data_IF_618624133718
#
_entry.id   IF_618624133718
#
_cell.length_a   1.000
_cell.length_b   1.000
_cell.length_c   1.000
_cell.angle_alpha   90.00
_cell.angle_beta   90.00
_cell.angle_gamma   90.00
#
_symmetry.space_group_name_H-M   'P 1'
#
loop_
_entity.id
_entity.type
_entity.pdbx_description
1 polymer ?
#
# COMPACT_ATOMS: atom_id res chain seq x y z
N UNK A 1 20.29 -6.78 -0.56
CA UNK A 1 18.86 -7.89 -0.22
C UNK A 1 18.02 -6.76 -0.89
N UNK A 2 17.40 -6.68 -1.91
CA UNK A 2 15.97 -5.91 -2.05
C UNK A 2 15.00 -6.19 -1.07
N UNK A 3 13.99 -4.80 -0.90
CA UNK A 3 13.32 -5.46 0.04
C UNK A 3 11.50 -4.67 -0.20
N UNK A 4 11.24 -5.28 -1.43
CA UNK A 4 10.53 -4.78 -2.79
C UNK A 4 10.22 -6.40 -3.18
N UNK A 5 10.97 -7.59 -2.92
CA UNK A 5 10.63 -8.58 -4.06
C UNK A 5 10.84 -10.11 -3.03
N UNK A 6 10.26 -10.86 -2.32
CA UNK A 6 10.39 -11.76 -1.27
C UNK A 6 11.60 -12.70 -2.58
N UNK A 7 11.52 -14.21 -1.90
CA UNK A 7 12.62 -15.14 -2.19
C UNK A 7 12.53 -15.55 -3.73
N UNK A 8 11.14 -15.77 -4.32
CA UNK A 8 10.46 -16.34 -4.78
C UNK A 8 10.18 -15.30 -5.89
N UNK A 9 11.06 -13.82 -6.27
CA UNK A 9 10.78 -12.91 -7.02
C UNK A 9 9.85 -11.87 -7.02
N UNK A 10 8.49 -12.86 -6.10
CA UNK A 10 6.87 -11.89 -6.10
C UNK A 10 7.29 -10.51 -5.56
N UNK A 11 6.73 -9.60 -5.99
CA UNK A 11 6.34 -8.11 -5.85
C UNK A 11 6.02 -8.46 -3.57
N UNK A 12 6.52 -6.98 -3.20
CA UNK A 12 5.98 -7.00 -1.94
C UNK A 12 6.04 -5.16 -1.74
N UNK A 13 4.36 -5.09 -1.09
CA UNK A 13 4.23 -3.75 -0.20
C UNK A 13 5.35 -3.47 1.27
N UNK A 14 6.26 -2.86 1.15
CA UNK A 14 6.24 -3.07 2.80
C UNK A 14 5.52 -2.11 3.83
N UNK A 15 4.38 -1.12 3.44
CA UNK A 15 3.42 -0.71 3.81
C UNK A 15 2.36 -1.54 3.90
N UNK A 16 1.97 -2.41 3.12
CA UNK A 16 1.07 -3.21 3.05
C UNK A 16 1.25 -4.56 4.11
N UNK A 17 2.82 -4.82 4.07
CA UNK A 17 2.94 -5.80 5.41
C UNK A 17 3.21 -5.25 6.91
N UNK A 18 3.24 -3.89 6.57
CA UNK A 18 3.47 -2.82 8.12
C UNK A 18 4.45 -2.79 8.62
N UNK A 19 5.92 -2.89 7.71
CA UNK A 19 7.65 -2.61 8.32
C UNK A 19 7.48 -1.04 8.47
N UNK A 20 6.70 -0.37 7.04
CA UNK A 20 7.29 0.62 7.32
C UNK A 20 6.03 1.89 7.51
N UNK A 21 6.03 2.89 8.10
CA UNK A 21 5.22 3.81 8.31
C UNK A 21 5.79 5.39 7.73
N UNK A 22 4.58 5.86 7.33
CA UNK A 22 5.63 7.95 7.26
C UNK A 22 5.72 8.54 8.18
N UNK A 23 6.12 9.29 8.42
CA UNK A 23 5.89 10.11 9.50
C UNK A 23 6.22 11.48 8.14
N UNK A 24 4.82 12.42 8.28
CA UNK A 24 5.06 13.45 7.77
C UNK A 24 6.00 14.74 8.14
N UNK A 25 6.70 15.67 7.42
CA UNK A 25 7.12 16.85 7.78
C UNK A 25 6.26 18.00 8.89
N UNK A 26 5.41 17.45 8.88
CA UNK A 26 4.24 18.12 10.32
C UNK A 26 3.53 17.09 11.19
N UNK A 27 3.84 15.69 11.14
CA UNK A 27 4.18 15.41 12.13
C UNK A 27 2.50 13.69 12.02
N UNK A 28 2.08 14.18 10.47
CA UNK A 28 1.06 13.15 10.01
C UNK A 28 1.63 11.94 9.86
N UNK A 29 0.89 10.51 10.43
CA UNK A 29 1.06 8.98 10.51
C UNK A 29 0.65 8.88 9.35
N UNK A 30 1.33 8.53 7.78
CA UNK A 30 1.31 7.76 6.54
C UNK A 30 1.35 6.85 6.16
N UNK A 31 0.29 6.04 5.64
CA UNK A 31 0.67 4.33 5.12
C UNK A 31 2.22 4.50 4.71
N UNK A 32 2.32 5.39 3.64
CA UNK A 32 3.63 5.15 2.53
C UNK A 32 3.81 7.00 2.45
N UNK A 33 5.29 6.88 1.66
CA UNK A 33 5.62 8.28 1.34
C UNK A 33 4.72 8.73 0.38
N UNK A 34 3.99 8.10 -0.47
CA UNK A 34 3.26 8.52 -1.70
C UNK A 34 2.10 8.73 -1.73
N UNK A 35 1.35 8.27 -0.06
CA UNK A 35 -0.28 8.37 0.43
C UNK A 35 -0.35 9.18 1.22
N UNK A 36 -0.33 10.46 1.10
CA UNK A 36 -0.57 11.62 2.07
C UNK A 36 -2.07 11.98 2.50
N UNK A 37 -2.29 10.55 3.02
CA UNK A 37 -3.69 10.58 4.29
C UNK A 37 -3.38 10.43 5.36
N UNK A 38 -3.99 10.51 6.33
CA UNK A 38 -3.60 10.95 7.71
C UNK A 38 -4.87 10.95 8.72
N UNK A 39 -5.21 9.99 9.73
CA UNK A 39 -6.48 9.90 10.87
C UNK A 39 -5.62 10.16 12.07
N UNK A 40 -4.17 10.40 11.70
CA UNK A 40 -3.53 10.15 13.32
C UNK A 40 -2.05 11.26 13.03
N UNK A 41 -1.72 11.63 14.09
CA UNK A 41 -0.52 12.54 14.09
C UNK A 41 0.81 12.16 15.32
N UNK A 42 2.10 12.58 15.47
CA UNK A 42 2.58 12.20 16.40
C UNK A 42 2.60 13.07 17.52
N UNK A 43 1.68 14.30 17.21
CA UNK A 43 1.22 15.28 18.13
C UNK A 43 0.11 15.16 19.23
N UNK A 44 -0.86 13.38 18.66
CA UNK A 44 -1.61 13.43 19.28
C UNK A 44 -1.17 12.41 20.71
N UNK A 45 -2.63 12.41 21.65
CA UNK A 45 -2.33 12.46 22.87
C UNK A 45 -1.79 10.93 23.62
N UNK A 46 -2.27 9.69 22.50
CA UNK A 46 -1.93 8.40 22.87
C UNK A 46 -0.29 8.05 22.08
N UNK A 47 -0.29 7.19 22.62
CA UNK A 47 1.02 6.78 22.07
C UNK A 47 1.87 6.51 21.11
N UNK A 48 2.81 6.59 20.25
CA UNK A 48 2.94 6.24 18.66
C UNK A 48 2.65 4.79 18.63
N UNK A 49 3.33 3.54 19.76
CA UNK A 49 2.86 2.39 19.69
C UNK A 49 1.55 1.85 20.09
N UNK A 50 0.92 2.64 20.78
CA UNK A 50 -0.85 2.36 20.74
C UNK A 50 -1.38 2.85 19.55
N UNK A 51 -0.72 3.88 18.77
CA UNK A 51 -1.41 4.72 17.36
C UNK A 51 -1.27 3.84 16.45
N UNK A 52 0.47 2.99 16.36
CA UNK A 52 0.63 2.59 14.99
C UNK A 52 -0.20 0.84 15.30
N UNK A 53 -0.81 0.59 16.57
CA UNK A 53 -1.56 -0.80 16.82
C UNK A 53 -2.99 -0.75 16.32
N UNK A 54 -3.29 0.22 16.94
CA UNK A 54 -4.55 0.71 17.18
C UNK A 54 -5.43 1.32 16.06
N UNK A 55 -4.94 1.93 15.41
CA UNK A 55 -4.67 2.85 13.86
C UNK A 55 -5.58 2.08 13.38
N UNK A 56 -7.03 2.11 13.27
CA UNK A 56 -8.27 1.51 12.55
C UNK A 56 -7.66 1.85 10.62
N UNK A 57 -6.96 3.13 10.27
CA UNK A 57 -6.66 3.38 9.02
C UNK A 57 -5.63 3.05 8.71
N UNK A 58 -4.56 2.49 9.19
CA UNK A 58 -3.24 1.63 9.05
C UNK A 58 -3.61 0.65 9.16
N UNK A 59 -4.11 -0.55 9.43
CA UNK A 59 -4.58 -1.78 9.58
C UNK A 59 -5.61 -1.74 8.25
N UNK A 60 -6.52 -1.08 8.30
CA UNK A 60 -7.41 -1.69 7.08
C UNK A 60 -6.94 -1.35 5.54
N UNK A 61 -6.04 -0.16 5.92
CA UNK A 61 -4.88 -0.13 4.37
C UNK A 61 -3.93 -1.15 4.76
N UNK A 62 -3.46 -1.99 5.08
CA UNK A 62 -2.64 -2.89 4.71
C UNK A 62 -3.26 -4.13 4.35
N UNK A 63 -4.84 -4.14 5.09
CA UNK A 63 -5.43 -5.31 4.30
C UNK A 63 -6.06 -5.23 3.34
N UNK A 64 -6.08 -4.04 3.23
CA UNK A 64 -6.90 -3.59 1.62
C UNK A 64 -5.92 -3.95 0.88
N UNK A 65 -4.90 -3.08 0.69
CA UNK A 65 -3.38 -3.16 -0.18
C UNK A 65 -3.04 -4.78 -0.45
N UNK A 66 -3.10 -5.39 0.44
CA UNK A 66 -2.45 -6.67 0.05
C UNK A 66 -3.52 -7.83 -0.38
N UNK A 67 -4.75 -7.28 0.11
CA UNK A 67 -6.04 -8.50 -0.80
C UNK A 67 -6.37 -7.84 -2.61
N UNK A 68 -5.69 -6.77 -2.99
CA UNK A 68 -6.01 -6.69 -4.46
C UNK A 68 -5.10 -6.06 -4.63
N UNK A 69 -3.03 -6.58 -4.19
CA UNK A 69 -2.33 -6.30 -5.45
C UNK A 69 -0.77 -6.55 -4.52
N UNK A 70 -0.30 -6.81 -4.91
CA UNK A 70 1.59 -7.20 -4.35
C UNK A 70 2.48 -6.41 -4.80
N UNK A 71 1.83 -5.52 -5.80
CA UNK A 71 2.62 -4.17 -6.01
C UNK A 71 2.48 -2.67 -5.48
N UNK A 72 2.24 -1.52 -6.28
CA UNK A 72 1.86 -0.52 -5.93
C UNK A 72 0.38 -0.15 -5.78
N UNK A 73 -0.03 -0.30 -4.41
CA UNK A 73 -1.82 -0.12 -4.55
C UNK A 73 -1.80 1.50 -5.13
N UNK A 74 -0.80 2.90 -5.01
CA UNK A 74 -1.14 3.93 -6.02
C UNK A 74 -1.24 3.76 -7.25
N UNK A 75 -0.19 2.94 -7.80
CA UNK A 75 -0.58 2.69 -9.36
C UNK A 75 -1.21 2.39 -9.95
N UNK A 76 -1.98 1.24 -9.23
CA UNK A 76 -2.46 0.00 -9.52
C UNK A 76 -4.16 0.22 -9.49
N UNK A 77 -4.66 0.79 -8.04
CA UNK A 77 -6.11 0.52 -7.70
C UNK A 77 -6.00 2.24 -6.71
N UNK A 78 -5.62 3.53 -7.59
CA UNK A 78 -6.03 4.53 -6.73
C UNK A 78 -7.03 4.76 -6.47
N UNK A 79 -8.35 4.13 -7.00
CA UNK A 79 -9.95 3.88 -6.58
C UNK A 79 -9.68 3.38 -4.88
N UNK A 80 -9.41 2.52 -4.86
CA UNK A 80 -9.50 2.11 -3.24
C UNK A 80 -8.78 2.99 -2.20
N UNK A 81 -8.04 3.96 -2.70
CA UNK A 81 -7.32 4.53 -1.85
C UNK A 81 -8.23 5.57 -1.08
N UNK A 82 -8.91 6.38 -2.10
CA UNK A 82 -9.87 7.47 -2.64
C UNK A 82 -11.19 6.93 -1.35
N UNK A 83 -11.34 5.58 -1.84
CA UNK A 83 -12.23 5.14 -0.93
C UNK A 83 -12.22 4.87 0.57
N UNK A 84 -11.01 4.11 1.07
CA UNK A 84 -10.25 4.09 2.29
C UNK A 84 -10.31 5.40 2.89
N UNK A 85 -9.62 6.67 2.25
CA UNK A 85 -9.74 7.75 3.10
C UNK A 85 -10.98 8.30 3.31
N UNK A 86 -11.60 7.92 2.64
CA UNK A 86 -13.51 8.77 2.53
C UNK A 86 -13.94 7.67 3.82
N UNK A 87 -13.60 6.40 3.64
CA UNK A 87 -13.88 5.18 4.89
C UNK A 87 -13.87 6.06 6.14
N UNK A 88 -12.31 6.95 6.47
CA UNK A 88 -12.16 6.97 7.77
C UNK A 88 -11.81 8.02 8.17
N UNK A 89 -12.49 8.85 7.07
CA UNK A 89 -12.55 10.58 7.11
C UNK A 89 -10.67 11.20 7.01
N UNK A 90 -10.03 10.28 6.49
CA UNK A 90 -8.67 10.73 6.73
C UNK A 90 -8.48 12.03 5.73
N UNK A 91 -7.45 13.16 6.74
CA UNK A 91 -7.15 14.38 6.11
C UNK A 91 -6.16 14.12 5.17
N UNK A 92 -6.41 14.83 3.87
CA UNK A 92 -4.93 15.40 3.05
C UNK A 92 -3.97 16.41 3.71
N UNK A 93 -3.17 15.47 4.08
CA UNK A 93 -1.69 15.83 4.65
C UNK A 93 -1.44 16.92 3.84
N UNK A 94 -1.48 16.46 2.10
CA UNK A 94 -0.25 17.53 1.43
C UNK A 94 -0.73 19.23 1.46
N UNK A 95 0.36 19.36 1.35
CA UNK A 95 0.51 21.33 1.58
C UNK A 95 -0.39 21.82 0.50
N UNK A 96 -0.44 21.04 -0.78
CA UNK A 96 -1.14 21.94 -2.12
C UNK A 96 -2.72 21.50 -1.49
N UNK A 97 -3.27 20.34 -0.89
CA UNK A 97 -4.55 20.35 -0.52
C UNK A 97 -5.30 19.58 -1.62
N UNK A 98 -4.85 18.99 -2.47
CA UNK A 98 -5.37 18.17 -3.77
C UNK A 98 -4.95 16.85 -4.14
N UNK A 99 -4.79 15.87 -2.98
CA UNK A 99 -4.50 13.98 -2.92
C UNK A 99 -5.50 13.75 -3.58
N UNK A 100 -6.84 14.10 -2.84
CA UNK A 100 -8.32 13.60 -3.73
C UNK A 100 -8.20 13.87 -4.94
N UNK A 101 -8.36 15.05 -6.01
CA UNK A 101 -8.07 15.47 -7.04
C UNK A 101 -7.06 14.78 -7.62
N UNK A 102 -5.82 14.75 -7.36
CA UNK A 102 -4.63 13.93 -7.47
C UNK A 102 -5.03 13.14 -8.03
N UNK A 103 -5.66 11.84 -7.09
CA UNK A 103 -6.15 10.58 -7.44
C UNK A 103 -6.99 9.92 -7.82
N UNK A 104 -7.66 10.85 -8.41
CA UNK A 104 -8.92 11.13 -9.11
C UNK A 104 -8.88 10.95 -10.33
N UNK A 105 -7.88 12.22 -10.69
CA UNK A 105 -7.19 12.15 -12.13
C UNK A 105 -6.23 10.77 -12.45
N UNK A 106 -6.21 10.07 -11.53
CA UNK A 106 -5.01 8.96 -11.98
C UNK A 106 -5.32 7.38 -12.76
N UNK A 107 -5.27 7.38 -13.86
CA UNK A 107 -4.98 5.93 -14.69
C UNK A 107 -4.56 4.85 -13.98
N UNK A 108 -5.10 3.60 -13.99
CA UNK A 108 -4.19 2.74 -13.42
C UNK A 108 -3.24 2.40 -14.50
N UNK A 109 -1.89 2.00 -13.47
CA UNK A 109 -0.46 2.02 -14.37
C UNK A 109 0.28 0.84 -13.82
N UNK A 110 1.28 0.35 -14.76
CA UNK A 110 2.05 -1.17 -14.08
C UNK A 110 2.42 -0.50 -12.94
N UNK A 111 3.07 -1.39 -12.34
CA UNK A 111 4.04 -1.59 -11.18
C UNK A 111 5.28 -2.28 -10.97
N UNK A 112 5.32 -2.72 -9.69
CA UNK A 112 6.52 -3.67 -9.63
C UNK A 112 5.79 -5.28 -9.64
N UNK A 113 4.37 -5.46 -9.50
CA UNK A 113 3.86 -6.57 -9.51
C UNK A 113 4.04 -7.24 -11.13
N UNK A 114 4.88 -7.60 -11.53
CA UNK A 114 4.02 -8.41 -12.63
C UNK A 114 4.33 -10.11 -12.73
N UNK A 115 2.91 -10.38 -12.68
CA UNK A 115 2.99 -11.90 -12.62
C UNK A 115 3.58 -12.64 -14.05
N UNK A 116 4.21 -13.97 -13.56
CA UNK A 116 4.57 -14.52 -14.98
C UNK A 116 6.04 -13.99 -15.39
N UNK A 117 6.29 -12.90 -14.59
CA UNK A 117 7.97 -11.96 -15.06
C UNK A 117 8.82 -12.32 -13.74
N UNK A 118 8.37 -12.76 -12.58
CA UNK A 118 9.04 -13.24 -12.27
C UNK A 118 10.73 -13.48 -11.46
N UNK A 119 11.66 -12.99 -10.95
CA UNK A 119 13.13 -13.14 -11.03
C UNK A 119 13.22 -13.28 -9.44
N UNK A 120 13.09 -14.86 -9.52
CA UNK A 120 13.80 -15.31 -7.87
C UNK A 120 15.51 -15.23 -7.81
N UNK A 121 15.28 -15.16 -6.48
CA UNK A 121 16.51 -15.08 -5.96
C UNK A 121 17.50 -16.29 -6.33
N UNK A 122 18.95 -16.09 -7.12
CA UNK A 122 19.75 -16.82 -7.53
C UNK A 122 20.57 -17.71 -6.49
N UNK A 123 21.06 -16.88 -5.25
CA UNK A 123 21.81 -16.73 -4.39
C UNK A 123 20.48 -17.91 -3.48
N UNK A 124 21.00 -19.39 -2.80
CA UNK A 124 20.26 -20.38 -2.06
C UNK A 124 20.63 -19.78 -0.75
N UNK A 125 21.48 -19.29 -0.31
CA UNK A 125 21.68 -18.62 1.13
C UNK A 125 21.24 -17.08 1.25
N UNK A 126 21.13 -16.21 0.59
CA UNK A 126 19.83 -15.35 0.27
C UNK A 126 18.62 -15.42 -0.07
N UNK A 127 18.07 -16.32 -0.64
CA UNK A 127 16.70 -16.87 -0.57
C UNK A 127 16.13 -17.85 0.88
N UNK A 128 17.06 -18.55 1.06
CA UNK A 128 17.08 -18.82 2.59
C UNK A 128 16.32 -17.84 3.59
N UNK A 129 17.50 -16.83 3.27
CA UNK A 129 17.44 -15.79 4.01
C UNK A 129 16.09 -14.89 3.82
N UNK A 130 15.94 -14.29 2.58
CA UNK A 130 14.27 -13.88 2.52
C UNK A 130 13.24 -14.82 2.76
N UNK A 131 13.81 -15.83 2.10
CA UNK A 131 12.19 -17.06 2.88
C UNK A 131 12.01 -16.97 4.37
N UNK A 132 12.94 -16.70 5.06
CA UNK A 132 12.65 -17.12 7.00
C UNK A 132 12.79 -15.61 7.98
N UNK A 133 13.53 -14.81 6.85
CA UNK A 133 14.15 -13.91 7.76
C UNK A 133 13.78 -12.24 6.75
N UNK A 134 13.24 -12.17 5.86
CA UNK A 134 12.89 -11.05 5.30
C UNK A 134 11.55 -11.47 4.08
N UNK A 135 10.73 -12.27 5.09
CA UNK A 135 8.87 -12.68 4.68
C UNK A 135 8.29 -11.49 4.66
N UNK A 136 7.37 -11.70 4.00
CA UNK A 136 6.11 -10.86 4.00
C UNK A 136 5.60 -11.17 5.35
N UNK A 137 6.05 -11.55 6.17
CA UNK A 137 5.07 -12.40 7.30
C UNK A 137 3.69 -12.74 7.35
N UNK A 138 4.12 -13.22 6.04
CA UNK A 138 2.63 -14.35 5.60
C UNK A 138 1.05 -12.70 5.24
N UNK A 139 1.64 -11.39 5.53
CA UNK A 139 0.62 -10.67 5.16
C UNK A 139 -0.09 -11.05 4.05
N UNK A 140 0.45 -11.86 2.50
CA UNK A 140 -0.03 -11.58 1.41
C UNK A 140 -0.68 -13.72 1.39
N UNK A 141 0.16 -14.40 1.95
CA UNK A 141 -0.19 -15.60 2.47
C UNK A 141 -1.66 -15.87 2.70
N UNK A 142 -1.92 -14.56 3.93
CA UNK A 142 -3.01 -14.29 4.59
C UNK A 142 -4.41 -14.03 3.78
N UNK A 143 -4.00 -12.49 2.99
CA UNK A 143 -4.80 -11.37 2.57
C UNK A 143 -5.01 -11.84 0.75
N UNK A 144 -3.74 -11.83 0.16
CA UNK A 144 -4.17 -11.61 -1.51
C UNK A 144 -4.80 -12.81 -2.14
N UNK A 145 -5.70 -12.12 -2.51
CA UNK A 145 -6.69 -12.70 -3.54
C UNK A 145 -6.35 -12.49 -4.79
N UNK A 146 -5.96 -13.20 -5.87
CA UNK A 146 -5.46 -13.22 -7.71
C UNK A 146 -6.35 -12.37 -8.08
N UNK A 147 -8.51 -12.96 -7.54
CA UNK A 147 -9.05 -12.45 -8.17
C UNK A 147 -9.56 -11.16 -7.95
N UNK A 148 -8.79 -10.44 -7.19
CA UNK A 148 -9.13 -8.87 -6.69
C UNK A 148 -8.08 -8.20 -7.50
N UNK A 149 -7.00 -8.55 -8.02
CA UNK A 149 -6.21 -7.90 -8.96
C UNK A 149 -6.50 -7.31 -10.29
N UNK A 150 -6.54 -6.67 -10.68
CA UNK A 150 -6.52 -6.08 -11.93
C UNK A 150 -5.52 -5.65 -12.71
N UNK A 151 -4.93 -6.64 -13.99
CA UNK A 151 -3.80 -5.72 -14.93
C UNK A 151 -4.24 -4.26 -15.23
N UNK A 152 -2.80 -3.96 -14.73
CA UNK A 152 -3.39 -2.16 -15.22
C UNK A 152 -3.43 -1.73 -16.57
N UNK A 153 -2.86 -2.52 -17.26
CA UNK A 153 -1.98 -2.67 -18.93
C UNK A 153 -3.78 -2.22 -19.74
N UNK A 154 -5.12 -3.12 -18.98
CA UNK A 154 -6.34 -3.21 -19.97
C UNK A 154 -7.24 -2.82 -19.29
N UNK A 155 -6.80 -1.69 -17.98
CA UNK A 155 -8.21 -0.51 -17.16
C UNK A 155 -7.77 0.69 -17.85
N UNK A 156 -9.22 0.75 -18.11
CA UNK A 156 -9.15 2.56 -18.61
C UNK A 156 -9.58 3.34 -17.05
N UNK A 157 -9.06 4.73 -17.43
CA UNK A 157 -9.27 5.72 -16.36
C UNK A 157 -10.51 5.81 -14.99
N UNK A 158 -10.54 5.78 -14.26
CA UNK A 158 -11.20 6.10 -13.33
C UNK A 158 -12.14 6.80 -12.97
N UNK A 159 -12.45 7.84 -13.97
CA UNK A 159 -13.38 8.94 -14.73
C UNK A 159 -14.79 7.85 -14.71
N UNK A 160 -16.03 8.12 -13.93
CA UNK A 160 -17.83 7.87 -14.27
C UNK A 160 -18.48 7.30 -13.39
N UNK A 161 -18.09 7.56 -11.84
CA UNK A 161 -19.04 7.10 -10.95
C UNK A 161 -19.63 8.22 -9.75
N UNK A 162 -19.80 9.29 -10.30
CA UNK A 162 -20.78 10.30 -9.45
C UNK A 162 -21.60 10.86 -10.26
N UNK A 163 -22.86 9.63 -10.11
CA UNK A 163 -24.62 10.64 -10.47
C UNK A 163 -25.03 9.43 -10.53
N UNK A 164 -26.19 9.56 -9.39
CA UNK A 164 -27.54 9.01 -9.07
C UNK A 164 -27.79 9.29 -7.90
#
# INVERSE_FOLDING_TARGET
>A
IDAYYDGDGQALCPAATGFTHHISPYGDIEPCPVIQFATESIHDPRSLRETFNESAFLRDFRQMAAENTRGCVVLERPDLLLDLANKHDARDTTIRGQAVTELQALSSRPSQYSPGQEIPEKSWAYWLLKKYCFNDFGAYSKHFQPGNWRNPVNTQPVAEKVES
#
